data_IF_803659949384
#
_entry.id   IF_803659949384
#
_cell.length_a   1.000
_cell.length_b   1.000
_cell.length_c   1.000
_cell.angle_alpha   90.00
_cell.angle_beta   90.00
_cell.angle_gamma   90.00
#
_symmetry.space_group_name_H-M   'P 1'
#
loop_
_entity.id
_entity.type
_entity.pdbx_description
1 polymer ?
#
# COMPACT_ATOMS: atom_id res chain seq x y z
N UNK A 1 -3.45 -10.78 -13.67
CA UNK A 1 -1.77 -10.39 -13.54
C UNK A 1 -1.28 -10.94 -12.70
N UNK A 2 0.23 -11.82 -12.46
CA UNK A 2 1.13 -12.67 -12.06
C UNK A 2 1.39 -12.36 -11.00
N UNK A 3 1.31 -13.39 -9.93
CA UNK A 3 0.87 -13.27 -8.05
C UNK A 3 2.52 -12.50 -8.23
N UNK A 4 2.95 -11.47 -6.87
CA UNK A 4 4.17 -11.39 -6.32
C UNK A 4 4.66 -12.08 -5.91
N UNK A 5 6.59 -12.36 -5.40
CA UNK A 5 6.94 -12.54 -4.32
C UNK A 5 6.68 -11.91 -3.23
N UNK A 6 7.20 -10.62 -3.41
CA UNK A 6 6.64 -9.72 -2.02
C UNK A 6 6.08 -8.44 -2.56
N UNK A 7 4.82 -7.95 -1.64
CA UNK A 7 4.28 -6.92 -2.15
C UNK A 7 4.84 -5.78 -1.47
N UNK A 8 4.64 -4.63 -1.99
CA UNK A 8 5.06 -3.20 -1.56
C UNK A 8 4.59 -2.83 -0.22
N UNK A 9 4.55 -1.97 0.38
CA UNK A 9 4.39 -1.57 1.44
C UNK A 9 2.46 -1.07 1.04
N UNK A 10 2.92 -0.22 -0.18
CA UNK A 10 1.25 0.50 -0.41
C UNK A 10 0.84 -0.94 -1.00
N UNK A 11 1.19 -1.81 -1.90
CA UNK A 11 0.69 -3.17 -2.18
C UNK A 11 -0.12 -3.83 -1.08
N UNK A 12 0.20 -4.00 0.50
CA UNK A 12 0.24 -4.64 1.24
C UNK A 12 -0.97 -3.54 1.89
N UNK A 13 -1.15 -2.20 2.31
CA UNK A 13 -1.60 -1.58 2.48
C UNK A 13 -3.12 -1.79 1.53
N UNK A 14 -3.03 -1.48 0.95
CA UNK A 14 -4.75 -2.05 -0.10
C UNK A 14 -4.75 -3.51 0.40
N UNK A 15 -4.59 -4.22 0.23
CA UNK A 15 -4.90 -5.39 0.93
C UNK A 15 -5.59 -5.38 2.45
N UNK A 16 -4.99 -4.95 3.26
CA UNK A 16 -5.27 -4.46 4.66
C UNK A 16 -6.43 -3.46 4.64
N UNK A 17 -6.68 -2.81 3.89
CA UNK A 17 -7.71 -2.06 3.90
C UNK A 17 -9.08 -2.96 2.82
N UNK A 18 -9.17 -3.33 1.97
CA UNK A 18 -10.05 -4.21 1.73
C UNK A 18 -10.41 -5.60 2.61
N UNK A 19 -9.69 -5.87 3.49
CA UNK A 19 -9.49 -6.92 4.64
C UNK A 19 -10.02 -6.31 5.46
N UNK A 20 -10.15 -5.34 5.65
CA UNK A 20 -11.28 -4.27 6.93
C UNK A 20 -12.40 -4.20 6.59
N UNK A 21 -12.57 -3.33 5.43
CA UNK A 21 -14.17 -3.72 4.80
C UNK A 21 -14.84 -4.97 4.61
N UNK A 22 -14.19 -6.12 4.83
CA UNK A 22 -14.38 -7.24 4.56
C UNK A 22 -15.16 -7.74 5.83
N UNK A 23 -14.00 -7.05 6.70
CA UNK A 23 -14.81 -7.95 8.36
C UNK A 23 -15.68 -6.77 9.19
N UNK A 24 -15.54 -5.60 8.55
CA UNK A 24 -16.46 -4.66 9.21
C UNK A 24 -18.00 -4.97 8.28
N UNK A 25 -18.13 -5.31 7.28
CA UNK A 25 -19.17 -6.15 6.43
C UNK A 25 -19.89 -7.51 7.28
N UNK A 26 -18.74 -8.06 8.21
CA UNK A 26 -19.02 -9.17 8.48
C UNK A 26 -19.25 -10.25 7.72
N UNK A 27 -18.13 -10.56 6.68
CA UNK A 27 -18.32 -11.37 5.56
C UNK A 27 -16.97 -12.39 6.00
N UNK A 28 -17.35 -13.48 5.48
CA UNK A 28 -15.95 -14.57 4.90
C UNK A 28 -15.49 -14.18 4.35
N UNK A 29 -13.83 -14.97 4.34
CA UNK A 29 -12.82 -14.36 3.06
C UNK A 29 -13.58 -15.47 1.95
N UNK A 30 -14.67 -16.80 1.89
CA UNK A 30 -15.01 -17.53 0.92
C UNK A 30 -15.87 -16.72 0.45
N UNK A 31 -16.90 -15.87 1.14
CA UNK A 31 -18.16 -15.04 0.72
C UNK A 31 -17.46 -14.33 -0.38
N UNK A 32 -16.80 -13.59 0.06
CA UNK A 32 -15.70 -12.34 -0.66
C UNK A 32 -15.12 -12.87 -1.96
N UNK A 33 -14.94 -14.20 -2.16
CA UNK A 33 -14.45 -14.95 -2.87
C UNK A 33 -15.23 -15.07 -3.88
N UNK A 34 -16.57 -15.76 -3.38
CA UNK A 34 -17.66 -16.46 -4.07
C UNK A 34 -18.28 -14.59 -4.90
N UNK A 35 -17.96 -13.61 -4.52
CA UNK A 35 -18.58 -12.28 -5.04
C UNK A 35 -17.78 -12.32 -6.17
N UNK A 36 -16.62 -12.35 -6.46
CA UNK A 36 -15.73 -12.12 -7.29
C UNK A 36 -15.72 -13.28 -8.35
N UNK A 37 -15.86 -14.21 -8.38
CA UNK A 37 -15.81 -15.31 -8.96
C UNK A 37 -14.49 -15.80 -9.02
N UNK A 38 -13.95 -15.53 -7.78
CA UNK A 38 -12.64 -15.98 -7.31
C UNK A 38 -12.54 -17.58 -6.54
N UNK A 39 -11.42 -18.43 -6.38
CA UNK A 39 -11.35 -19.02 -5.22
C UNK A 39 -10.72 -18.39 -3.90
N UNK A 40 -11.03 -18.85 -2.90
CA UNK A 40 -10.29 -18.55 -1.57
C UNK A 40 -8.99 -18.08 -1.46
N UNK A 41 -8.06 -18.75 -1.88
CA UNK A 41 -6.55 -18.58 -1.75
C UNK A 41 -6.47 -17.40 -2.58
N UNK A 42 -6.90 -17.08 -4.23
CA UNK A 42 -6.87 -15.67 -4.56
C UNK A 42 -7.78 -14.39 -3.93
N UNK A 43 -8.75 -14.53 -2.91
CA UNK A 43 -9.05 -13.66 -1.90
C UNK A 43 -8.02 -12.86 -1.22
N UNK A 44 -7.23 -14.32 -0.23
CA UNK A 44 -6.40 -14.19 0.47
C UNK A 44 -4.81 -13.18 -0.15
N UNK A 45 -4.33 -13.97 -1.39
CA UNK A 45 -3.78 -13.42 -1.82
C UNK A 45 -4.10 -11.42 -2.25
N UNK A 46 -5.28 -11.34 -2.79
CA UNK A 46 -5.75 -9.86 -2.86
C UNK A 46 -5.30 -9.72 -1.29
N UNK A 47 -5.98 -10.05 -0.46
CA UNK A 47 -6.09 -9.22 0.98
C UNK A 47 -4.02 -9.09 1.67
N UNK A 48 -3.55 -10.37 1.16
CA UNK A 48 -2.19 -9.69 1.19
C UNK A 48 -1.17 -8.85 0.61
N UNK A 49 -2.01 -8.38 -0.65
CA UNK A 49 -1.49 -7.64 -1.41
C UNK A 49 -0.56 -8.24 -3.00
N UNK A 50 -0.41 -9.74 -2.37
CA UNK A 50 0.10 -10.23 -3.77
C UNK A 50 -0.50 -10.54 -5.28
N UNK A 51 -1.64 -10.08 -4.91
CA UNK A 51 -2.66 -10.04 -5.64
C UNK A 51 -3.25 -9.20 -6.32
N UNK A 52 -2.96 -8.69 -7.44
CA UNK A 52 -3.70 -7.21 -7.88
C UNK A 52 -5.38 -7.49 -7.94
N UNK A 53 -6.28 -6.37 -7.74
CA UNK A 53 -7.66 -6.10 -8.27
C UNK A 53 -7.52 -5.43 -8.99
N UNK A 54 -8.64 -5.15 -10.53
CA UNK A 54 -8.89 -4.47 -11.24
C UNK A 54 -10.20 -3.50 -10.13
N UNK A 55 -10.12 -2.02 -10.68
CA UNK A 55 -11.19 -0.98 -10.55
C UNK A 55 -12.92 -1.51 -10.55
N UNK A 56 -12.92 -2.61 -11.46
CA UNK A 56 -14.10 -3.46 -11.52
C UNK A 56 -14.33 -4.21 -10.73
N UNK A 57 -13.37 -5.15 -10.00
CA UNK A 57 -14.04 -5.89 -8.63
C UNK A 57 -13.78 -5.12 -7.45
N UNK A 58 -12.99 -4.30 -7.53
CA UNK A 58 -12.72 -2.99 -6.12
C UNK A 58 -13.73 -2.54 -5.83
N UNK A 59 -14.48 -1.76 -6.69
CA UNK A 59 -15.63 -1.62 -6.64
C UNK A 59 -17.11 -2.29 -6.11
N UNK A 60 -16.91 -3.89 -7.05
CA UNK A 60 -17.98 -4.65 -6.71
C UNK A 60 -17.54 -4.69 -5.32
N UNK A 61 -16.72 -5.39 -4.80
CA UNK A 61 -16.62 -5.55 -3.59
C UNK A 61 -17.03 -4.50 -2.36
N UNK A 62 -16.54 -3.46 -2.37
CA UNK A 62 -17.34 -2.07 -1.86
C UNK A 62 -18.79 -1.82 -1.84
N UNK A 63 -19.11 -2.52 -2.91
CA UNK A 63 -20.79 -2.01 -3.15
C UNK A 63 -20.73 -3.83 -1.71
N UNK A 64 -20.46 -4.65 -2.03
CA UNK A 64 -21.20 -5.68 -1.25
C UNK A 64 -20.95 -5.88 0.29
N UNK A 65 -19.59 -5.02 0.86
CA UNK A 65 -19.16 -4.81 2.24
C UNK A 65 -19.84 -3.51 2.41
N UNK A 66 -20.78 -2.88 1.77
CA UNK A 66 -22.35 -2.20 2.59
C UNK A 66 -20.86 -0.49 2.36
N UNK A 67 -19.62 -0.27 1.79
CA UNK A 67 -19.16 0.61 1.85
C UNK A 67 -19.72 1.70 1.35
N UNK A 68 -20.17 3.64 1.58
CA UNK A 68 -20.81 4.35 0.90
C UNK A 68 -19.77 5.60 0.80
N UNK A 69 -18.88 4.95 1.75
CA UNK A 69 -17.41 6.13 1.30
C UNK A 69 -16.67 6.18 -0.15
N UNK A 70 -17.27 6.89 -0.93
CA UNK A 70 -16.73 7.57 -2.74
C UNK A 70 -15.12 7.80 -2.67
N UNK A 71 -15.07 8.96 -1.49
CA UNK A 71 -13.94 8.85 -1.98
C UNK A 71 -13.13 7.95 -1.04
N UNK A 72 -12.99 7.45 0.09
CA UNK A 72 -12.37 6.08 0.40
C UNK A 72 -12.32 5.10 -1.06
N UNK A 73 -13.22 4.98 -1.47
CA UNK A 73 -13.32 3.71 -3.08
C UNK A 73 -12.21 4.43 -3.84
N UNK A 74 -12.60 5.60 -4.27
CA UNK A 74 -11.81 6.10 -5.20
C UNK A 74 -10.22 6.37 -5.19
N UNK A 75 -10.07 6.32 -3.58
CA UNK A 75 -8.97 6.43 -3.21
C UNK A 75 -7.65 5.15 -3.18
N UNK A 76 -8.39 3.85 -2.97
CA UNK A 76 -8.14 2.55 -3.08
C UNK A 76 -8.25 1.83 -4.49
N UNK A 77 -9.10 2.87 -5.20
CA UNK A 77 -9.08 2.05 -6.85
C UNK A 77 -8.02 2.90 -7.67
N UNK A 78 -7.67 3.99 -7.02
CA UNK A 78 -6.23 4.63 -7.41
C UNK A 78 -5.11 3.94 -6.85
N UNK A 79 -5.18 3.77 -5.56
CA UNK A 79 -3.75 2.91 -4.74
C UNK A 79 -4.24 1.16 -5.67
N UNK A 80 -4.91 0.70 -6.28
CA UNK A 80 -4.99 -0.41 -7.11
C UNK A 80 -4.80 -0.26 -8.44
N UNK A 81 -5.07 0.97 -8.96
CA UNK A 81 -4.61 1.44 -10.49
C UNK A 81 -3.68 2.01 -10.80
N UNK A 82 -2.58 2.36 -10.10
CA UNK A 82 -1.62 3.11 -10.34
C UNK A 82 -0.66 2.33 -10.45
N UNK A 83 -0.14 2.99 -11.95
CA UNK A 83 1.61 2.11 -12.64
C UNK A 83 2.82 2.96 -12.51
N UNK A 84 2.49 3.45 -11.46
CA UNK A 84 3.59 4.75 -11.58
C UNK A 84 5.21 3.98 -10.71
N UNK A 85 5.71 3.83 -12.11
CA UNK A 85 7.06 3.06 -11.79
C UNK A 85 8.62 4.15 -11.36
N UNK A 86 8.55 4.71 -10.23
CA UNK A 86 9.60 5.31 -9.51
C UNK A 86 10.93 5.06 -9.28
N UNK A 87 11.56 5.84 -9.84
CA UNK A 87 13.48 5.70 -9.66
C UNK A 87 13.84 4.76 -8.66
N UNK A 88 12.99 4.72 -7.25
CA UNK A 88 13.92 3.43 -6.92
C UNK A 88 13.84 2.22 -7.18
N UNK A 89 13.17 1.27 -7.77
CA UNK A 89 12.74 0.42 -8.85
C UNK A 89 13.99 0.53 -9.60
N UNK A 90 14.66 1.01 -9.58
CA UNK A 90 16.34 0.82 -10.43
C UNK A 90 17.27 0.28 -9.56
N UNK A 91 16.90 0.57 -8.10
CA UNK A 91 17.81 0.57 -6.97
C UNK A 91 17.32 -1.16 -6.36
N UNK A 92 16.41 -1.69 -7.14
CA UNK A 92 15.90 -2.91 -6.37
C UNK A 92 17.11 -4.34 -7.08
N UNK A 93 17.09 -4.94 -6.31
CA UNK A 93 18.35 -6.22 -5.78
C UNK A 93 19.56 -5.27 -5.51
N UNK A 94 19.84 -3.93 -5.50
CA UNK A 94 20.88 -3.36 -4.96
C UNK A 94 20.38 -3.21 -3.27
N UNK A 95 19.37 -2.47 -3.06
CA UNK A 95 19.24 -2.21 -1.76
C UNK A 95 18.30 -3.34 -1.32
N UNK A 96 18.19 -3.60 0.05
CA UNK A 96 16.77 -4.00 0.93
C UNK A 96 15.45 -3.46 0.32
N UNK A 97 14.48 -4.22 0.35
CA UNK A 97 13.24 -3.98 0.13
C UNK A 97 12.08 -2.90 1.12
N UNK A 98 12.45 -2.89 2.23
CA UNK A 98 12.48 -1.60 3.08
C UNK A 98 12.39 -0.38 2.90
N UNK A 99 13.42 -0.16 2.04
CA UNK A 99 14.49 0.97 1.42
C UNK A 99 13.50 1.80 0.28
N UNK A 100 13.28 0.65 -0.45
CA UNK A 100 12.59 0.87 -1.60
C UNK A 100 10.83 1.13 -1.42
N UNK A 101 10.28 0.07 -0.24
CA UNK A 101 9.15 0.54 0.33
C UNK A 101 8.90 2.19 0.45
N UNK A 102 9.39 2.60 1.83
CA UNK A 102 9.77 3.72 2.15
C UNK A 102 9.65 4.75 0.84
N UNK A 103 10.68 5.02 0.17
CA UNK A 103 10.87 6.00 -1.13
C UNK A 103 9.39 5.52 -2.02
N UNK A 104 8.65 4.84 -2.14
CA UNK A 104 8.09 4.46 -3.09
C UNK A 104 6.43 5.23 -1.52
N UNK A 105 6.45 4.77 -0.65
CA UNK A 105 5.19 5.47 0.44
C UNK A 105 5.93 6.85 0.74
N UNK A 106 6.93 7.48 0.55
CA UNK A 106 6.86 9.08 0.45
C UNK A 106 6.89 9.77 -1.16
N UNK A 107 7.23 8.61 -2.26
CA UNK A 107 6.69 9.27 -3.37
C UNK A 107 5.16 10.24 -3.31
N UNK A 108 4.11 8.59 -2.79
CA UNK A 108 3.00 9.26 -2.79
C UNK A 108 2.27 10.33 -1.38
N UNK A 109 3.10 10.38 -0.77
CA UNK A 109 2.76 10.84 0.48
C UNK A 109 2.25 12.51 0.17
N UNK A 110 1.22 13.28 0.51
CA UNK A 110 0.91 14.78 0.58
C UNK A 110 1.66 15.69 1.43
N UNK A 111 1.79 14.36 2.40
CA UNK A 111 2.29 15.86 3.49
C UNK A 111 3.44 14.42 4.93
N UNK A 112 4.67 15.00 5.00
CA UNK A 112 5.67 14.47 6.09
C UNK A 112 5.19 15.07 7.59
N UNK A 113 5.04 14.12 8.46
CA UNK A 113 5.01 14.74 10.00
C UNK A 113 6.09 13.71 10.73
N UNK A 114 7.34 14.74 10.97
CA UNK A 114 8.41 14.08 11.71
C UNK A 114 8.78 14.98 13.02
N UNK A 115 8.72 13.98 14.01
CA UNK A 115 9.03 14.32 15.74
C UNK A 115 10.56 13.86 15.71
N UNK A 116 11.86 15.02 15.68
CA UNK A 116 13.19 14.42 16.09
C UNK A 116 13.46 15.21 17.86
N UNK A 117 13.76 14.30 18.71
CA UNK A 117 14.14 15.40 19.69
C UNK A 117 15.66 15.29 19.96
N UNK A 118 16.62 14.04 19.64
CA UNK A 118 17.88 14.59 19.55
C UNK A 118 18.89 15.24 18.71
N UNK A 119 18.17 15.36 17.22
CA UNK A 119 18.83 16.01 15.86
C UNK A 119 17.82 16.49 15.50
N UNK A 120 18.50 17.66 14.80
CA UNK A 120 17.54 18.45 13.79
C UNK A 120 17.59 17.50 12.53
N UNK A 121 16.26 17.18 12.17
CA UNK A 121 15.77 16.79 10.77
C UNK A 121 16.70 16.52 9.92
N UNK A 122 16.62 15.79 9.05
CA UNK A 122 18.01 15.69 7.99
C UNK A 122 18.04 16.87 6.85
N UNK A 123 16.73 16.77 6.54
CA UNK A 123 16.58 17.72 5.49
C UNK A 123 16.80 19.62 5.24
N UNK A 124 16.48 19.44 7.14
CA UNK A 124 17.03 20.81 8.18
C UNK A 124 18.37 20.73 8.32
N UNK A 125 19.03 19.39 8.52
CA UNK A 125 20.76 19.95 9.10
C UNK A 125 21.40 20.47 7.91
N UNK A 126 22.43 21.33 8.53
CA UNK A 126 23.48 22.13 7.77
C UNK A 126 24.98 21.04 7.62
N UNK A 127 25.57 21.57 6.50
CA UNK A 127 27.00 20.73 6.46
C UNK A 127 27.41 20.54 8.05
N UNK A 128 27.68 21.70 8.13
CA UNK A 128 28.28 21.81 9.64
C UNK A 128 27.72 21.09 10.69
N UNK A 129 26.30 20.99 10.86
CA UNK A 129 25.77 20.51 11.41
C UNK A 129 26.22 18.65 11.62
N UNK A 130 25.43 18.56 10.34
CA UNK A 130 26.01 17.15 10.07
C UNK A 130 27.12 16.72 10.17
N UNK A 131 28.08 17.07 9.78
CA UNK A 131 29.50 16.93 10.39
C UNK A 131 29.91 16.56 11.84
N UNK A 132 28.89 17.41 12.58
CA UNK A 132 29.46 17.55 14.06
C UNK A 132 28.60 16.02 14.65
N UNK A 133 27.73 15.72 13.63
CA UNK A 133 26.66 14.71 14.31
C UNK A 133 27.18 13.36 14.00
N UNK A 134 28.21 13.19 12.77
CA UNK A 134 28.32 11.92 12.31
C UNK A 134 30.21 11.65 12.22
N UNK A 135 30.83 12.10 13.03
CA UNK A 135 31.82 12.05 12.84
C UNK A 135 32.22 11.47 14.15
#
# INVERSE_FOLDING_TARGET
MPPRRQPTARQARLGIELRKLREAAGLEATEAASLLDVNSVQMSQIESGIAGVSEERLRRLAAHYSCSDEELISSLVKMATDRTHGWWEEHRGHLPTPFLDLAELEHHATFLREVQFLYIPGPLQTENYARAVFS
#
